data_IF_499632013249
#
_entry.id   IF_499632013249
#
_cell.length_a   1.000
_cell.length_b   1.000
_cell.length_c   1.000
_cell.angle_alpha   90.00
_cell.angle_beta   90.00
_cell.angle_gamma   90.00
#
_symmetry.space_group_name_H-M   'P 1'
#
loop_
_entity.id
_entity.type
_entity.pdbx_description
1 polymer ?
#
# COMPACT_ATOMS: atom_id res chain seq x y z
N UNK A 1 13.68 12.49 13.40
CA UNK A 1 12.66 11.60 13.72
C UNK A 1 11.81 10.87 12.63
N UNK A 2 12.48 10.10 12.06
CA UNK A 2 12.90 9.59 10.74
C UNK A 2 12.48 8.07 10.41
N UNK A 3 13.53 7.04 11.11
CA UNK A 3 13.69 5.67 11.37
C UNK A 3 12.87 4.78 12.35
N UNK A 4 12.79 5.07 13.67
CA UNK A 4 11.68 4.68 14.47
C UNK A 4 10.56 4.44 13.93
N UNK A 5 9.96 5.57 13.57
CA UNK A 5 8.57 5.78 13.11
C UNK A 5 8.16 5.24 11.68
N UNK A 6 8.99 5.19 10.97
CA UNK A 6 8.96 4.21 9.54
C UNK A 6 8.64 2.90 9.99
N UNK A 7 9.75 2.42 10.81
CA UNK A 7 9.17 0.82 11.18
C UNK A 7 8.31 0.51 11.92
N UNK A 8 7.67 1.39 12.71
CA UNK A 8 6.44 1.09 13.13
C UNK A 8 5.80 1.09 12.50
N UNK A 9 5.66 1.90 11.47
CA UNK A 9 4.30 1.97 10.82
C UNK A 9 4.52 0.95 9.64
N UNK A 10 5.97 0.60 9.14
CA UNK A 10 6.40 -0.80 8.26
C UNK A 10 5.02 -1.99 9.28
N UNK A 11 5.64 -2.18 10.20
CA UNK A 11 5.45 -3.03 11.49
C UNK A 11 3.63 -3.41 11.21
N UNK A 12 2.97 -1.83 11.94
CA UNK A 12 1.50 -2.44 11.76
C UNK A 12 1.04 -2.63 10.62
N UNK A 13 1.21 -2.01 9.13
CA UNK A 13 0.89 -2.45 7.95
C UNK A 13 1.06 -3.63 7.90
N UNK A 14 2.08 -4.81 8.13
CA UNK A 14 2.50 -5.76 7.94
C UNK A 14 1.36 -6.73 9.10
N UNK A 15 1.56 -6.09 10.13
CA UNK A 15 0.57 -6.99 11.20
C UNK A 15 -0.88 -6.92 10.66
N UNK A 16 -1.39 -5.30 9.89
CA UNK A 16 -2.53 -5.62 9.25
C UNK A 16 -3.02 -6.87 8.13
N UNK A 17 -1.99 -6.50 7.62
CA UNK A 17 -1.65 -7.75 5.93
C UNK A 17 -1.79 -8.87 6.53
N UNK A 18 -1.14 -9.49 7.10
CA UNK A 18 -0.98 -10.68 8.06
C UNK A 18 -2.53 -11.13 8.53
N UNK A 19 -3.33 -9.94 8.95
CA UNK A 19 -4.83 -10.51 9.34
C UNK A 19 -6.04 -11.40 8.38
N UNK A 20 -6.21 -12.22 8.62
CA UNK A 20 -7.73 -12.56 7.52
C UNK A 20 -8.49 -11.55 7.30
N UNK A 21 -8.50 -10.81 8.29
CA UNK A 21 -9.68 -9.70 8.05
C UNK A 21 -8.90 -8.06 8.43
N UNK A 22 -7.51 -8.28 7.48
CA UNK A 22 -7.18 -6.87 7.50
C UNK A 22 -7.09 -6.15 6.63
N UNK A 23 -7.68 -6.39 5.19
CA UNK A 23 -8.13 -5.32 4.54
C UNK A 23 -9.37 -4.69 4.56
N UNK A 24 -10.36 -5.62 5.04
CA UNK A 24 -11.53 -4.96 5.33
C UNK A 24 -11.36 -3.92 6.34
N UNK A 25 -10.36 -4.24 7.62
CA UNK A 25 -10.02 -3.09 8.76
C UNK A 25 -9.24 -2.00 8.24
N UNK A 26 -8.22 -2.05 7.10
CA UNK A 26 -7.71 -1.40 6.72
C UNK A 26 -8.62 -0.04 5.75
N UNK A 27 -9.43 -1.10 5.22
CA UNK A 27 -10.58 -0.06 4.29
C UNK A 27 -11.18 0.93 4.26
N UNK A 28 -11.89 1.19 5.11
CA UNK A 28 -12.66 2.52 6.10
C UNK A 28 -11.01 3.72 6.43
N UNK A 29 -10.00 3.33 6.96
CA UNK A 29 -8.90 4.42 6.96
C UNK A 29 -7.88 4.65 5.44
N UNK A 30 -8.71 3.82 4.57
CA UNK A 30 -7.74 4.36 3.19
C UNK A 30 -9.51 4.96 2.71
N UNK A 31 -10.45 4.74 3.16
CA UNK A 31 -11.81 5.45 2.31
C UNK A 31 -11.34 7.00 2.85
N UNK A 32 -11.07 7.24 4.28
CA UNK A 32 -10.80 8.79 5.15
C UNK A 32 -10.18 9.01 4.62
N UNK A 33 -8.73 8.98 4.50
CA UNK A 33 -7.69 9.11 3.87
C UNK A 33 -7.92 9.79 2.42
N UNK A 34 -8.52 8.62 1.95
CA UNK A 34 -8.90 9.31 0.08
C UNK A 34 -9.42 10.30 0.51
N UNK A 35 -10.49 10.53 0.74
CA UNK A 35 -11.01 11.65 0.84
C UNK A 35 -10.52 13.09 1.25
N UNK A 36 -9.96 12.79 1.86
CA UNK A 36 -8.28 13.65 2.40
C UNK A 36 -7.88 14.36 1.79
N UNK A 37 -7.48 13.24 0.98
CA UNK A 37 -6.15 13.85 -0.25
C UNK A 37 -7.19 14.55 -1.44
N UNK A 38 -8.61 14.12 -1.71
CA UNK A 38 -9.45 14.42 -2.90
C UNK A 38 -9.51 15.97 -2.28
N UNK A 39 -9.61 16.25 -0.81
CA UNK A 39 -9.48 17.75 -1.05
C UNK A 39 -8.80 18.83 -1.59
N UNK A 40 -7.63 18.45 -1.30
CA UNK A 40 -6.61 19.71 -1.48
C UNK A 40 -5.85 18.99 -3.30
N UNK A 41 -5.61 19.71 -3.91
CA UNK A 41 -4.64 19.69 -5.12
C UNK A 41 -3.33 18.70 -5.38
N UNK A 42 -2.47 19.14 -4.15
CA UNK A 42 -1.79 18.33 -4.35
C UNK A 42 -1.94 16.71 -3.98
N UNK A 43 -3.33 16.31 -2.42
CA UNK A 43 -3.43 15.36 -2.75
C UNK A 43 -4.08 14.44 -3.64
N UNK A 44 -5.03 15.29 -4.76
CA UNK A 44 -5.47 14.75 -5.87
C UNK A 44 -4.28 14.07 -6.60
N UNK A 45 -3.02 14.78 -6.82
CA UNK A 45 -2.19 14.13 -7.84
C UNK A 45 -1.35 12.11 -7.16
N UNK A 46 -1.62 12.80 -5.55
CA UNK A 46 -0.74 11.15 -4.32
C UNK A 46 -1.84 10.36 -5.27
N UNK A 47 -3.36 11.20 -4.72
CA UNK A 47 -4.52 9.98 -4.96
C UNK A 47 -4.28 9.39 -6.19
N UNK A 48 -3.73 9.91 -7.16
CA UNK A 48 -3.81 10.09 -8.89
C UNK A 48 -2.75 8.69 -8.74
N UNK A 49 -1.81 9.15 -8.71
CA UNK A 49 -0.42 7.94 -8.41
C UNK A 49 -0.39 6.76 -7.50
N UNK A 50 -1.08 6.72 -5.98
CA UNK A 50 -1.81 5.69 -5.42
C UNK A 50 -2.89 4.81 -6.80
N UNK A 51 -3.45 5.48 -7.07
CA UNK A 51 -4.72 4.62 -8.30
C UNK A 51 -3.68 3.97 -9.23
N UNK A 52 -3.14 4.24 -9.84
CA UNK A 52 -1.75 4.06 -10.78
C UNK A 52 -1.22 2.56 -10.13
N UNK A 53 -0.77 2.92 -9.20
CA UNK A 53 -0.18 1.58 -8.45
C UNK A 53 -0.77 0.46 -8.37
N UNK A 54 -2.31 0.66 -7.96
CA UNK A 54 -3.36 -0.18 -7.00
C UNK A 54 -4.21 -1.19 -8.73
N UNK A 55 -3.75 -0.32 -9.40
CA UNK A 55 -4.50 -0.78 -10.88
C UNK A 55 -3.54 -1.88 -11.29
N UNK A 56 -1.98 -1.28 -11.20
CA UNK A 56 -0.94 -2.69 -11.50
C UNK A 56 -0.58 -3.50 -11.00
N UNK A 57 -1.56 -3.27 -9.37
CA UNK A 57 -0.70 -4.65 -8.67
C UNK A 57 -1.98 -5.46 -9.05
N UNK A 58 -3.03 -4.72 -9.31
CA UNK A 58 -4.21 -5.48 -9.95
C UNK A 58 -3.89 -6.42 -11.10
N UNK A 59 -3.34 -5.73 -12.12
CA UNK A 59 -3.02 -6.49 -13.56
C UNK A 59 -1.88 -7.65 -13.23
N UNK A 60 -1.55 -7.01 -12.14
CA UNK A 60 -0.25 -8.19 -11.97
C UNK A 60 -0.88 -9.60 -10.90
N UNK A 61 -1.71 -8.84 -9.86
CA UNK A 61 -2.35 -10.52 -9.52
C UNK A 61 -3.19 -11.28 -10.17
N UNK A 62 -3.78 -10.74 -11.56
CA UNK A 62 -4.20 -12.42 -12.69
C UNK A 62 -3.81 -13.04 -13.32
N UNK A 63 -1.81 -12.37 -13.16
CA UNK A 63 -1.78 -14.09 -13.66
C UNK A 63 -0.51 -14.26 -12.63
N UNK A 64 -0.37 -16.01 -13.17
CA UNK A 64 0.35 -16.53 -12.01
C UNK A 64 2.16 -15.87 -12.48
N UNK A 65 2.56 -15.50 -13.22
CA UNK A 65 3.99 -14.86 -13.34
C UNK A 65 3.64 -13.25 -12.64
N UNK A 66 2.90 -12.62 -12.48
CA UNK A 66 2.61 -11.16 -12.06
C UNK A 66 2.74 -11.38 -10.63
N UNK A 67 2.20 -12.67 -9.46
CA UNK A 67 2.07 -12.61 -8.66
C UNK A 67 2.96 -12.59 -7.71
N UNK A 68 4.29 -13.35 -8.69
CA UNK A 68 5.61 -13.87 -8.37
C UNK A 68 6.54 -12.55 -8.07
N UNK A 69 5.94 -11.40 -9.53
CA UNK A 69 7.17 -10.24 -9.66
C UNK A 69 6.18 -9.55 -8.45
N UNK A 70 5.23 -9.56 -7.89
CA UNK A 70 4.41 -8.67 -6.78
C UNK A 70 5.29 -9.37 -5.34
N UNK A 71 5.44 -10.42 -5.39
CA UNK A 71 5.96 -10.89 -3.73
C UNK A 71 7.26 -10.28 -3.73
N UNK A 72 7.70 -10.55 -5.11
CA UNK A 72 9.33 -10.55 -5.24
C UNK A 72 9.40 -8.72 -5.02
N UNK A 73 8.62 -7.77 -5.53
CA UNK A 73 9.11 -5.67 -5.16
C UNK A 73 8.55 -5.87 -4.03
N UNK A 74 7.21 -7.03 -3.27
CA UNK A 74 6.84 -6.56 -2.01
C UNK A 74 7.82 -7.44 -1.06
N UNK A 75 8.95 -8.08 -1.18
CA UNK A 75 10.11 -8.60 -0.51
C UNK A 75 10.86 -7.50 -0.45
N UNK A 76 11.51 -6.97 -1.45
CA UNK A 76 12.75 -6.23 -1.87
C UNK A 76 12.20 -4.55 -1.39
N UNK A 77 10.88 -4.24 -1.18
CA UNK A 77 10.63 -3.18 -0.18
C UNK A 77 10.79 -3.33 1.60
N UNK A 78 10.14 -4.79 1.70
CA UNK A 78 10.36 -5.24 3.12
C UNK A 78 12.05 -5.15 3.63
N UNK A 79 12.63 -5.46 2.76
CA UNK A 79 14.10 -5.19 2.82
C UNK A 79 14.68 -4.04 2.95
N UNK A 80 13.68 -3.28 2.37
CA UNK A 80 14.56 -1.61 2.59
C UNK A 80 15.26 -1.57 1.31
N UNK A 81 15.16 -2.27 -0.04
CA UNK A 81 15.88 -2.20 -0.82
C UNK A 81 15.11 -1.71 -2.21
N UNK A 82 14.41 -0.16 -2.04
CA UNK A 82 13.76 0.90 -3.06
C UNK A 82 14.08 2.09 -2.55
#
# INVERSE_FOLDING_TARGET
MNNKFKKVINRIFLFILAMPFGIPLLTPFFIIYGIYLYTFPEGREKLKNYFTIFVECLKLLKTKSGRKELILKMKLFWAGKN
#
